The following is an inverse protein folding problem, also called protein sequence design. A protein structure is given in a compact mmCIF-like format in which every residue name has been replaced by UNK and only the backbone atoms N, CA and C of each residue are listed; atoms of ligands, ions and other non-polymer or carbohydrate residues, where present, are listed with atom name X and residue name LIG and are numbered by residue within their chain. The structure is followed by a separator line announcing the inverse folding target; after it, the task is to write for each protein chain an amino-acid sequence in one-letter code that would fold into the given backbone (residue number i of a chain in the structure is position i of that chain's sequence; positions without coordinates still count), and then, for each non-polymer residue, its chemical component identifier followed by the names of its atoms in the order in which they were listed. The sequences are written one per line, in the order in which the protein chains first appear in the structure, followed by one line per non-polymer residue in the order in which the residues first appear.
data_IF_942518054522
#
_entry.id   IF_942518054522
#
_cell.length_a   1.000
_cell.length_b   1.000
_cell.length_c   1.000
_cell.angle_alpha   90.00
_cell.angle_beta   90.00
_cell.angle_gamma   90.00
#
_symmetry.space_group_name_H-M   'P 1'
#
loop_
_entity.id
_entity.type
_entity.pdbx_description
1 polymer ?
#
# COMPACT_ATOMS: atom_id res chain seq x y z
N UNK A 1 -0.91 -12.13 15.16
CA UNK A 1 -1.67 -12.47 13.88
C UNK A 1 -3.30 -13.11 13.82
N UNK A 2 -3.50 -13.38 15.31
CA UNK A 2 -4.77 -14.05 15.05
C UNK A 2 -6.02 -13.57 14.79
N UNK A 3 -5.60 -11.67 14.62
CA UNK A 3 -5.93 -10.80 14.43
C UNK A 3 -6.47 -11.21 12.56
N UNK A 4 -5.65 -11.69 11.47
CA UNK A 4 -5.75 -11.15 10.52
C UNK A 4 -6.53 -12.95 9.88
N UNK A 5 -6.57 -13.94 10.94
CA UNK A 5 -6.92 -15.38 10.69
C UNK A 5 -8.63 -15.14 10.76
N UNK A 6 -8.32 -14.09 12.24
CA UNK A 6 -10.03 -13.83 12.06
C UNK A 6 -10.92 -13.16 11.48
N UNK A 7 -9.81 -12.10 10.58
CA UNK A 7 -10.48 -11.65 9.56
C UNK A 7 -10.72 -12.45 8.26
N UNK A 8 -9.60 -13.89 7.72
CA UNK A 8 -9.97 -14.50 6.73
C UNK A 8 -11.32 -15.10 7.09
N UNK A 9 -11.45 -16.05 8.68
CA UNK A 9 -12.50 -17.04 8.86
C UNK A 9 -13.68 -15.76 8.80
N UNK A 10 -13.66 -14.69 9.18
CA UNK A 10 -14.90 -14.09 9.07
C UNK A 10 -15.21 -13.51 7.43
N UNK A 11 -14.74 -13.49 6.74
CA UNK A 11 -14.97 -13.36 5.10
C UNK A 11 -15.27 -14.76 4.62
N UNK A 12 -14.96 -16.01 5.13
CA UNK A 12 -15.48 -17.03 4.73
C UNK A 12 -16.67 -17.64 5.69
N UNK A 13 -17.01 -17.10 6.75
CA UNK A 13 -18.52 -17.44 7.74
C UNK A 13 -19.38 -15.79 6.88
N UNK A 14 -18.96 -15.13 6.75
CA UNK A 14 -20.25 -14.04 6.86
C UNK A 14 -20.28 -13.29 5.31
N UNK A 15 -19.07 -14.04 4.59
CA UNK A 15 -19.03 -13.24 2.88
C UNK A 15 -20.09 -12.82 2.22
N UNK A 16 -20.33 -12.44 1.56
CA UNK A 16 -21.76 -12.20 0.65
C UNK A 16 -21.06 -12.82 -0.52
N UNK A 17 -21.86 -13.44 -1.86
CA UNK A 17 -21.02 -13.65 -3.17
C UNK A 17 -21.10 -12.18 -3.83
N UNK A 18 -19.64 -11.61 -4.49
CA UNK A 18 -20.30 -10.53 -5.45
C UNK A 18 -18.85 -10.95 -6.63
N UNK A 19 -19.52 -10.66 -7.85
CA UNK A 19 -18.34 -10.71 -9.02
C UNK A 19 -17.42 -9.16 -8.51
N UNK A 20 -16.86 -9.46 -9.99
CA UNK A 20 -15.38 -8.21 -9.91
C UNK A 20 -14.64 -8.13 -11.08
N UNK A 21 -14.21 -6.66 -11.37
CA UNK A 21 -13.87 -6.74 -12.79
C UNK A 21 -12.85 -7.31 -13.27
N UNK A 22 -12.39 -8.70 -12.72
CA UNK A 22 -11.37 -9.71 -13.13
C UNK A 22 -12.74 -10.97 -13.71
N UNK A 23 -13.90 -10.48 -13.13
CA UNK A 23 -14.38 -11.66 -13.40
C UNK A 23 -14.09 -13.14 -12.55
N UNK A 24 -13.86 -13.02 -11.34
CA UNK A 24 -13.07 -14.81 -10.82
C UNK A 24 -14.65 -14.86 -9.87
N UNK A 25 -14.98 -13.81 -9.48
CA UNK A 25 -15.64 -13.58 -8.36
C UNK A 25 -14.97 -13.67 -6.74
N UNK A 26 -15.52 -13.05 -5.66
CA UNK A 26 -15.17 -13.17 -4.58
C UNK A 26 -16.36 -13.24 -3.46
N UNK A 27 -15.76 -13.72 -2.68
CA UNK A 27 -16.59 -13.50 -1.17
C UNK A 27 -16.31 -12.39 -0.20
N UNK A 28 -17.55 -11.51 -0.05
CA UNK A 28 -17.10 -10.08 0.52
C UNK A 28 -17.85 -9.74 1.47
N UNK A 29 -16.92 -9.11 2.71
CA UNK A 29 -17.76 -7.80 3.57
C UNK A 29 -17.49 -7.13 3.63
N UNK A 30 -18.25 -6.29 4.51
CA UNK A 30 -17.85 -4.44 4.08
C UNK A 30 -17.39 -3.84 5.30
N UNK A 31 -16.46 -3.52 5.99
CA UNK A 31 -16.20 -2.52 7.46
C UNK A 31 -15.55 -3.60 8.17
N UNK A 32 -14.22 -3.66 8.12
CA UNK A 32 -13.20 -4.42 9.26
C UNK A 32 -11.93 -3.42 9.74
N UNK A 33 -11.54 -3.84 11.01
CA UNK A 33 -10.63 -3.08 11.47
C UNK A 33 -9.54 -3.69 12.08
N UNK A 34 -8.27 -3.91 11.78
CA UNK A 34 -7.27 -4.99 12.70
C UNK A 34 -6.60 -3.49 13.39
N UNK A 35 -5.79 -4.33 14.57
CA UNK A 35 -4.82 -3.00 14.69
C UNK A 35 -3.57 -3.88 15.70
N UNK A 36 -2.52 -3.64 15.16
CA UNK A 36 -1.32 -4.37 15.88
C UNK A 36 -0.52 -3.43 16.81
N UNK A 37 0.44 -3.95 17.63
CA UNK A 37 0.92 -3.57 18.64
C UNK A 37 2.18 -3.49 18.60
N UNK A 38 3.16 -2.85 17.65
CA UNK A 38 4.68 -2.63 17.11
C UNK A 38 5.29 -3.20 18.15
N UNK A 39 5.31 -2.89 19.50
CA UNK A 39 6.04 -3.21 20.74
C UNK A 39 6.11 -4.74 21.17
N UNK A 40 5.10 -4.89 20.47
CA UNK A 40 5.09 -6.70 20.40
C UNK A 40 6.27 -7.57 19.78
N UNK A 41 6.02 -6.57 18.01
CA UNK A 41 6.82 -7.42 17.34
C UNK A 41 5.93 -6.94 15.92
N UNK A 42 7.37 -7.47 14.96
CA UNK A 42 6.70 -7.07 13.47
C UNK A 42 5.30 -7.88 12.87
N UNK A 43 4.43 -7.38 12.46
CA UNK A 43 3.16 -7.90 12.85
C UNK A 43 3.46 -8.92 10.78
N UNK A 44 4.11 -9.78 10.63
CA UNK A 44 4.17 -10.34 9.42
C UNK A 44 3.55 -11.83 9.55
N UNK A 45 2.87 -11.66 8.68
CA UNK A 45 2.20 -13.17 8.66
C UNK A 45 3.03 -14.26 8.65
N UNK A 46 3.00 -15.30 9.88
CA UNK A 46 4.15 -16.82 9.94
C UNK A 46 3.20 -17.68 9.34
N UNK A 47 1.84 -18.02 9.19
CA UNK A 47 1.15 -19.23 8.66
C UNK A 47 1.47 -19.58 7.42
N UNK A 48 2.13 -18.53 6.02
CA UNK A 48 2.31 -18.88 5.02
C UNK A 48 3.70 -18.40 5.36
N UNK A 49 5.09 -18.16 4.30
CA UNK A 49 6.01 -17.63 4.01
C UNK A 49 6.05 -16.19 3.70
N UNK A 50 6.46 -15.40 3.80
CA UNK A 50 6.19 -14.36 2.40
C UNK A 50 7.24 -13.66 1.99
N UNK A 51 7.60 -13.03 0.80
CA UNK A 51 8.27 -12.71 -0.11
C UNK A 51 8.72 -11.94 0.66
N UNK A 52 9.78 -10.99 1.84
CA UNK A 52 9.83 -9.66 2.30
C UNK A 52 10.48 -8.90 1.05
N UNK A 53 11.55 -9.71 0.41
CA UNK A 53 12.26 -8.63 -0.73
C UNK A 53 11.22 -7.81 -1.36
N UNK A 54 9.91 -8.34 -2.07
CA UNK A 54 9.53 -7.63 -2.70
C UNK A 54 8.64 -6.10 -1.28
N UNK A 55 8.10 -6.72 -0.58
CA UNK A 55 7.62 -5.91 0.47
C UNK A 55 8.38 -4.50 0.65
N UNK A 56 9.86 -5.12 0.69
CA UNK A 56 10.98 -4.10 1.67
C UNK A 56 10.97 -3.04 -0.24
N UNK A 57 11.14 -3.54 -1.45
CA UNK A 57 11.36 -2.60 -2.40
C UNK A 57 10.29 -1.97 -2.93
N UNK A 58 9.11 -2.28 -2.90
CA UNK A 58 8.05 -1.77 -2.92
C UNK A 58 8.00 -0.55 -2.36
N UNK A 59 8.28 -0.46 -0.96
CA UNK A 59 7.87 0.39 -0.24
C UNK A 59 9.07 1.36 -0.49
N UNK A 60 10.11 1.16 -0.92
CA UNK A 60 11.19 2.11 -1.03
C UNK A 60 11.41 2.54 -2.49
N UNK A 61 10.31 2.02 -3.42
CA UNK A 61 10.45 2.54 -4.60
C UNK A 61 9.23 3.40 -4.40
N UNK A 62 8.23 3.22 -3.48
CA UNK A 62 7.15 4.52 -2.99
C UNK A 62 7.24 5.62 -2.67
N UNK A 63 8.54 5.24 -1.91
CA UNK A 63 9.12 6.81 -1.22
C UNK A 63 9.88 7.45 -2.38
N UNK A 64 10.68 6.43 -3.09
CA UNK A 64 11.40 7.29 -4.22
C UNK A 64 10.39 8.20 -4.99
N UNK A 65 9.26 8.12 -4.91
CA UNK A 65 8.33 8.65 -6.14
C UNK A 65 8.04 8.04 -7.19
N UNK A 66 8.82 6.50 -7.98
CA UNK A 66 8.45 6.40 -8.92
C UNK A 66 7.60 5.19 -9.09
N UNK A 67 7.09 5.15 -10.50
CA UNK A 67 6.32 4.62 -11.03
C UNK A 67 5.89 3.77 -12.02
N UNK A 68 7.58 3.78 -12.36
CA UNK A 68 7.85 2.62 -13.55
C UNK A 68 8.50 1.63 -12.55
N UNK A 69 8.62 0.13 -13.36
CA UNK A 69 8.94 -0.77 -12.91
C UNK A 69 9.98 -1.17 -12.53
N UNK A 70 10.73 -0.36 -13.39
CA UNK A 70 12.40 -0.85 -13.94
C UNK A 70 12.77 -1.14 -12.96
N UNK A 71 13.13 -0.33 -11.42
CA UNK A 71 13.63 -0.51 -10.12
C UNK A 71 13.43 -1.88 -9.64
N UNK A 72 11.98 -1.86 -9.28
CA UNK A 72 11.67 -3.04 -9.52
C UNK A 72 11.99 -5.00 -9.83
N UNK A 73 12.31 -4.45 -11.36
CA UNK A 73 12.74 -5.26 -11.72
C UNK A 73 14.06 -5.72 -11.48
N UNK A 74 15.16 -4.73 -11.65
CA UNK A 74 16.53 -5.15 -11.28
C UNK A 74 16.42 -5.34 -10.12
N UNK A 75 15.51 -5.48 -8.93
CA UNK A 75 15.93 -5.93 -7.60
C UNK A 75 15.34 -7.52 -7.51
N UNK A 76 14.81 -7.70 -9.36
CA UNK A 76 14.31 -9.09 -9.17
C UNK A 76 12.30 -9.27 -8.73
N UNK A 77 11.98 -8.26 -8.42
CA UNK A 77 10.49 -7.64 -7.89
C UNK A 77 9.78 -7.71 -9.39
N UNK A 78 8.86 -8.69 -8.67
CA UNK A 78 7.84 -8.69 -10.70
C UNK A 78 6.33 -8.43 -10.12
N UNK A 79 5.83 -7.83 -8.93
CA UNK A 79 4.92 -7.86 -8.19
C UNK A 79 3.86 -6.80 -9.27
N UNK A 80 4.31 -5.90 -9.97
CA UNK A 80 3.64 -5.24 -10.66
C UNK A 80 3.69 -4.67 -12.26
N UNK A 81 4.48 -6.47 -12.72
CA UNK A 81 4.22 -6.69 -14.37
C UNK A 81 2.82 -6.28 -15.12
N UNK A 82 2.18 -7.43 -14.04
CA UNK A 82 0.87 -7.35 -14.78
C UNK A 82 -0.21 -6.30 -15.44
N UNK A 83 0.52 -5.04 -14.82
CA UNK A 83 -0.29 -3.60 -14.95
C UNK A 83 0.38 -2.51 -15.53
N UNK A 84 1.51 -2.64 -15.73
CA UNK A 84 2.72 -1.95 -16.45
C UNK A 84 2.47 -2.10 -17.99
N UNK A 85 2.74 -0.86 -18.47
CA UNK A 85 2.50 -0.57 -20.36
C UNK A 85 4.22 -1.35 -20.35
N UNK A 86 4.29 -0.85 -21.83
CA UNK A 86 5.20 -1.68 -22.50
C UNK A 86 6.72 -0.68 -22.57
N UNK A 87 6.72 0.41 -21.72
CA UNK A 87 7.60 0.88 -21.69
C UNK A 87 7.85 1.02 -19.88
N UNK A 88 7.03 0.34 -19.34
CA UNK A 88 7.37 -0.27 -17.76
C UNK A 88 5.64 0.70 -16.78
N UNK A 89 5.60 1.69 -17.45
CA UNK A 89 5.04 3.15 -16.59
C UNK A 89 3.43 2.14 -16.46
N UNK A 90 2.80 2.84 -15.13
CA UNK A 90 2.01 2.76 -13.91
C UNK A 90 1.07 3.71 -14.03
N UNK A 91 1.55 4.80 -14.92
CA UNK A 91 0.82 6.29 -14.75
C UNK A 91 1.04 6.85 -13.15
N UNK A 92 0.22 7.96 -12.73
CA UNK A 92 0.29 8.77 -11.26
C UNK A 92 -0.09 7.64 -10.60
N UNK A 93 0.44 6.16 -9.95
CA UNK A 93 0.03 5.95 -8.85
C UNK A 93 0.62 6.16 -7.84
N UNK A 94 1.06 5.53 -6.76
CA UNK A 94 0.77 5.64 -4.68
C UNK A 94 2.40 6.54 -4.97
N UNK A 95 3.64 6.36 -5.59
CA UNK A 95 4.85 7.14 -4.88
C UNK A 95 4.96 8.29 -5.98
N UNK A 96 4.06 8.81 -7.07
CA UNK A 96 3.93 9.89 -7.41
C UNK A 96 2.93 10.77 -6.65
N UNK A 97 1.76 10.31 -6.08
CA UNK A 97 1.10 10.92 -5.39
C UNK A 97 1.39 11.37 -3.85
N UNK A 98 2.72 10.20 -2.92
CA UNK A 98 2.57 10.46 -1.75
C UNK A 98 4.21 11.25 -1.97
N UNK A 99 4.93 11.68 -3.35
CA UNK A 99 6.04 12.49 -3.30
C UNK A 99 5.86 13.60 -3.83
N UNK A 100 5.05 13.46 -4.64
CA UNK A 100 4.73 14.77 -5.88
C UNK A 100 2.90 15.10 -6.58
N UNK A 101 2.24 15.23 -5.48
CA UNK A 101 0.95 15.28 -5.69
C UNK A 101 0.58 16.33 -6.57
N UNK A 102 0.06 16.53 -7.62
CA UNK A 102 0.03 17.70 -8.32
C UNK A 102 -1.42 18.50 -8.12
N UNK A 103 -1.78 19.71 -7.41
CA UNK A 103 -2.76 20.31 -7.29
C UNK A 103 -3.31 20.66 -8.27
N UNK A 104 -4.92 21.88 -8.38
CA UNK A 104 -5.79 21.97 -9.48
C UNK A 104 -4.60 23.12 -10.01
N UNK A 105 -4.03 24.26 -9.25
CA UNK A 105 -2.76 25.44 -9.67
C UNK A 105 -1.88 24.46 -10.32
N UNK A 106 -1.56 23.46 -10.44
CA UNK A 106 -0.49 22.99 -10.85
C UNK A 106 0.78 22.99 -10.13
N UNK A 107 0.82 23.28 -8.79
CA UNK A 107 1.62 22.81 -7.42
C UNK A 107 1.37 21.91 -7.24
N UNK A 108 2.77 21.15 -6.72
CA UNK A 108 3.60 19.80 -6.50
C UNK A 108 3.67 19.92 -4.54
N UNK A 109 3.10 18.88 -4.03
CA UNK A 109 3.46 18.88 -3.19
C UNK A 109 3.44 17.10 -2.23
N UNK A 110 4.86 17.60 -1.61
CA UNK A 110 5.63 16.53 -0.84
C UNK A 110 4.47 15.35 0.25
N UNK A 111 3.48 15.21 0.17
CA UNK A 111 3.33 14.61 1.17
C UNK A 111 3.88 13.75 2.72
N UNK A 112 4.66 12.82 2.11
CA UNK A 112 5.67 12.25 3.17
C UNK A 112 6.45 13.24 3.81
N UNK A 113 6.75 14.20 2.95
CA UNK A 113 7.89 15.46 3.33
C UNK A 113 7.08 15.64 4.88
N UNK A 114 5.66 16.43 4.36
CA UNK A 114 4.86 17.20 4.86
C UNK A 114 4.67 16.28 6.47
N UNK A 115 3.85 15.10 6.64
CA UNK A 115 3.83 14.69 7.57
C UNK A 115 5.06 14.32 8.42
N UNK A 116 6.55 13.77 8.20
CA UNK A 116 7.50 13.92 8.61
C UNK A 116 7.76 15.49 9.41
N UNK A 117 7.70 16.46 8.81
CA UNK A 117 7.78 17.80 9.07
C UNK A 117 6.75 18.09 10.24
N UNK A 118 4.99 17.44 9.99
CA UNK A 118 4.43 17.85 11.00
C UNK A 118 4.10 16.87 12.14
N UNK A 119 5.08 15.43 12.00
CA UNK A 119 5.22 14.71 13.14
C UNK A 119 6.34 15.28 14.26
N UNK A 120 7.38 15.99 13.76
CA UNK A 120 8.55 16.84 14.75
C UNK A 120 8.18 17.89 14.94
N UNK A 121 7.32 19.01 14.36
CA UNK A 121 7.10 20.07 14.81
C UNK A 121 5.82 20.59 15.58
N UNK A 122 4.41 19.57 14.98
CA UNK A 122 2.77 19.57 14.96
C UNK A 122 2.72 18.16 15.65
N UNK A 123 3.11 17.62 16.40
CA UNK A 123 2.97 16.13 16.81
C UNK A 123 1.26 15.68 17.23
N UNK A 124 0.71 16.99 17.76
CA UNK A 124 -0.87 17.04 18.20
C UNK A 124 -1.72 17.00 17.06
N UNK A 125 -0.83 17.34 15.52
CA UNK A 125 -2.11 17.75 14.45
C UNK A 125 -2.61 16.42 14.38
N UNK A 126 -3.64 16.65 14.41
CA UNK A 126 -4.77 15.88 13.60
C UNK A 126 -5.00 15.73 12.13
N UNK A 127 -4.51 15.66 11.75
CA UNK A 127 -4.16 16.51 9.88
C UNK A 127 -2.66 16.18 9.16
N UNK A 128 -2.44 15.19 10.01
CA UNK A 128 -1.29 14.24 9.50
C UNK A 128 -1.42 13.07 9.03
N UNK A 129 -1.87 13.28 7.44
CA UNK A 129 -2.01 12.77 6.24
C UNK A 129 -1.50 12.57 5.20
N UNK A 130 -1.41 11.16 4.46
CA UNK A 130 -0.99 10.89 3.04
C UNK A 130 -1.84 10.68 2.26
N UNK A 131 -2.49 11.36 1.68
CA UNK A 131 -3.50 10.14 0.32
C UNK A 131 -2.85 10.14 -0.87
N UNK A 132 -3.52 8.69 -1.41
CA UNK A 132 -2.92 8.37 -2.95
C UNK A 132 -4.09 8.34 -3.85
#
# INVERSE_FOLDING_TARGET
MQAYLDLLQRVLDEGVPKGDRTGTGTLSVFGHQMRFDLSEGFPLVTTKRIHIPSVVHELLWFLKGDTNVRYLQENGVRIWNEWADEHGDLGPVYGKQWRRWVGPDGVEHDQVAEAIRLIREDPNSRRIIVSA
#
